data_IF_140819519258
#
_entry.id   IF_140819519258
#
_cell.length_a   1.000
_cell.length_b   1.000
_cell.length_c   1.000
_cell.angle_alpha   90.00
_cell.angle_beta   90.00
_cell.angle_gamma   90.00
#
_symmetry.space_group_name_H-M   'P 1'
#
loop_
_entity.id
_entity.type
_entity.pdbx_description
1 polymer ?
#
# COMPACT_ATOMS: atom_id res chain seq x y z
N UNK A 1 3.66 30.54 -2.36
CA UNK A 1 2.19 29.63 -2.67
C UNK A 1 2.42 27.81 -2.60
N UNK A 2 1.76 27.44 -1.61
CA UNK A 2 2.13 26.24 -0.73
C UNK A 2 1.92 25.07 -1.50
N UNK A 3 3.45 24.65 -2.07
CA UNK A 3 3.67 23.45 -2.92
C UNK A 3 2.72 22.20 -2.16
N UNK A 4 1.04 21.85 -2.42
CA UNK A 4 0.58 20.90 -1.98
C UNK A 4 1.13 19.82 -1.57
N UNK A 5 2.25 18.91 -1.17
CA UNK A 5 2.74 18.05 -1.21
C UNK A 5 1.86 16.96 -1.04
N UNK A 6 2.08 16.07 -2.16
CA UNK A 6 0.90 15.00 -2.54
C UNK A 6 1.71 13.74 -2.00
N UNK A 7 1.35 14.01 -0.47
CA UNK A 7 0.90 12.56 0.23
C UNK A 7 -0.08 11.98 -0.06
N UNK A 8 0.54 10.57 -0.11
CA UNK A 8 -0.35 9.28 -0.13
C UNK A 8 -1.36 9.26 0.76
N UNK A 9 -2.43 8.48 1.33
CA UNK A 9 -2.76 7.89 2.48
C UNK A 9 -1.94 7.88 3.98
N UNK A 10 -2.76 8.71 4.52
CA UNK A 10 -2.72 8.67 5.69
C UNK A 10 -2.36 7.00 6.62
N UNK A 11 -1.24 6.31 7.60
CA UNK A 11 -0.89 5.67 8.06
C UNK A 11 -1.99 5.54 9.04
N UNK A 12 -3.15 4.59 9.34
CA UNK A 12 -3.92 4.14 10.01
C UNK A 12 -5.41 4.16 9.47
N UNK A 13 -4.67 4.47 7.93
CA UNK A 13 -6.61 5.07 7.25
C UNK A 13 -7.12 3.92 6.48
N UNK A 14 -8.33 3.47 6.85
CA UNK A 14 -9.18 2.87 6.29
C UNK A 14 -9.47 2.61 4.64
N UNK A 15 -8.60 2.00 3.89
CA UNK A 15 -9.33 2.14 2.16
C UNK A 15 -9.79 0.98 1.59
N UNK A 16 -10.95 0.31 1.52
CA UNK A 16 -11.67 -0.48 1.51
C UNK A 16 -11.64 -2.08 2.47
N UNK A 17 -11.09 -2.93 2.03
CA UNK A 17 -11.23 -3.67 3.41
C UNK A 17 -9.52 -3.71 4.00
N UNK A 18 -8.73 -2.79 3.24
CA UNK A 18 -7.31 -3.04 3.94
C UNK A 18 -6.93 -1.78 4.98
N UNK A 19 -6.60 -2.05 5.79
CA UNK A 19 -6.42 -1.05 6.81
C UNK A 19 -5.04 -0.92 6.69
N UNK A 20 -4.59 0.46 6.61
CA UNK A 20 -2.89 0.80 6.48
C UNK A 20 -2.34 0.85 7.28
N UNK A 21 -0.83 0.33 7.74
CA UNK A 21 -0.13 0.88 8.75
C UNK A 21 1.11 1.72 8.51
N UNK A 22 2.26 1.13 8.10
CA UNK A 22 2.90 2.60 8.11
C UNK A 22 3.69 2.22 6.54
N UNK A 23 4.15 3.23 6.20
CA UNK A 23 5.20 3.35 5.01
C UNK A 23 6.29 2.41 4.77
N UNK A 24 6.22 1.29 4.01
CA UNK A 24 7.32 0.77 3.86
C UNK A 24 7.93 1.49 2.69
N UNK A 25 8.15 2.05 1.70
CA UNK A 25 8.77 2.32 0.73
C UNK A 25 8.29 3.21 0.01
N UNK A 26 9.31 3.99 -0.49
CA UNK A 26 8.33 5.12 -1.73
C UNK A 26 9.35 5.65 -2.62
N UNK A 27 8.87 5.33 -3.60
CA UNK A 27 9.59 5.61 -4.93
C UNK A 27 9.37 6.60 -6.21
N UNK A 28 9.45 6.69 -7.45
CA UNK A 28 8.93 7.47 -8.48
C UNK A 28 7.19 7.47 -8.89
N UNK A 29 6.93 6.09 -8.57
CA UNK A 29 5.57 5.72 -9.15
C UNK A 29 4.58 6.17 -8.27
N UNK A 30 5.07 5.98 -6.56
CA UNK A 30 3.84 5.75 -5.62
C UNK A 30 4.77 5.20 -4.35
N UNK A 31 3.85 4.91 -3.62
CA UNK A 31 4.06 4.99 -2.14
C UNK A 31 3.50 3.49 -1.80
N UNK A 32 4.14 2.12 -1.14
CA UNK A 32 3.77 0.93 -0.50
C UNK A 32 3.68 1.39 0.90
N UNK A 33 2.79 0.81 1.42
CA UNK A 33 2.53 0.83 2.63
C UNK A 33 1.69 -0.84 3.30
N UNK A 34 2.11 -1.13 4.16
CA UNK A 34 2.04 -2.14 5.12
C UNK A 34 0.34 -1.99 5.44
N UNK A 35 -0.39 -2.95 4.83
CA UNK A 35 -1.55 -3.12 5.43
C UNK A 35 -2.28 -4.54 5.68
N UNK A 36 -3.32 -4.29 6.86
CA UNK A 36 -3.98 -5.74 7.02
C UNK A 36 -5.52 -5.65 5.92
N UNK A 37 -5.57 -6.52 5.53
CA UNK A 37 -7.31 -6.73 5.09
C UNK A 37 -8.19 -7.33 6.25
N UNK A 38 -8.88 -6.48 6.91
CA UNK A 38 -9.98 -6.99 7.90
C UNK A 38 -10.84 -8.04 7.51
N UNK A 39 -11.01 -8.57 6.19
CA UNK A 39 -11.63 -9.38 6.37
C UNK A 39 -11.27 -10.86 6.37
N UNK A 40 -9.91 -11.01 5.65
CA UNK A 40 -9.35 -11.94 6.09
C UNK A 40 -7.91 -12.17 7.00
N UNK A 41 -7.89 -10.70 7.71
CA UNK A 41 -6.58 -10.53 8.69
C UNK A 41 -5.24 -11.18 7.93
N UNK A 42 -5.44 -10.77 6.87
CA UNK A 42 -4.33 -11.37 5.42
C UNK A 42 -2.84 -10.08 5.98
N UNK A 43 -1.86 -10.07 5.94
CA UNK A 43 -1.07 -8.65 5.98
C UNK A 43 -0.86 -8.96 4.55
N UNK A 44 -0.46 -7.84 3.56
CA UNK A 44 -0.67 -7.53 2.26
C UNK A 44 0.54 -6.19 2.29
N UNK A 45 1.12 -5.77 1.21
CA UNK A 45 1.65 -4.69 0.71
C UNK A 45 0.56 -3.77 -0.13
N UNK A 46 0.16 -3.09 -0.12
CA UNK A 46 -1.26 -1.71 -0.66
C UNK A 46 0.56 -1.10 -1.52
N UNK A 47 0.39 -0.69 -3.00
CA UNK A 47 0.87 0.52 -3.50
C UNK A 47 0.06 1.67 -4.17
N UNK A 48 0.16 2.45 -3.69
CA UNK A 48 -0.52 4.05 -4.22
C UNK A 48 0.09 4.85 -4.93
N UNK A 49 -0.30 5.19 -6.19
CA UNK A 49 -0.21 5.91 -7.18
C UNK A 49 0.08 8.00 -6.55
N UNK A 50 0.88 8.17 -7.16
CA UNK A 50 0.90 9.53 -6.48
C UNK A 50 -0.21 10.64 -7.27
N UNK A 51 -0.64 11.18 -6.77
CA UNK A 51 -1.79 12.46 -7.88
C UNK A 51 -1.27 12.84 -8.85
N UNK A 52 -0.01 12.74 -8.82
CA UNK A 52 0.81 14.13 -10.16
C UNK A 52 0.56 13.05 -11.29
N UNK A 53 1.01 11.80 -10.79
CA UNK A 53 0.99 10.53 -11.96
C UNK A 53 -0.54 9.95 -12.33
N UNK A 54 -1.19 10.28 -11.46
CA UNK A 54 -2.67 9.73 -11.27
C UNK A 54 -3.83 10.27 -13.23
N UNK A 55 -2.98 10.96 -13.49
CA UNK A 55 -3.64 11.83 -14.53
C UNK A 55 -2.70 11.14 -15.68
N UNK A 56 -2.06 10.95 -15.90
CA UNK A 56 -1.29 10.49 -16.94
C UNK A 56 -1.25 8.66 -17.11
N UNK A 57 -1.63 7.92 -18.44
CA UNK A 57 -2.18 7.00 -19.04
C UNK A 57 -1.27 6.25 -19.06
N UNK A 58 -0.13 6.57 -19.25
CA UNK A 58 0.82 5.63 -19.33
C UNK A 58 1.69 4.95 -17.87
N UNK A 59 1.47 5.93 -16.67
CA UNK A 59 2.14 5.71 -15.43
C UNK A 59 0.64 4.43 -14.46
N UNK A 60 -0.72 5.40 -15.37
CA UNK A 60 -2.04 3.90 -14.89
C UNK A 60 -1.53 2.84 -15.44
N UNK A 61 -1.06 1.89 -16.98
CA UNK A 61 -0.96 1.31 -17.01
C UNK A 61 0.08 0.66 -17.17
N UNK A 62 1.01 0.76 -16.44
CA UNK A 62 2.39 -0.13 -15.99
C UNK A 62 1.80 0.10 -14.67
N UNK A 63 1.04 0.70 -13.81
CA UNK A 63 0.89 0.17 -12.50
C UNK A 63 0.11 -0.92 -12.58
N UNK A 64 -1.52 -0.89 -13.47
CA UNK A 64 -1.86 -2.04 -13.23
C UNK A 64 -0.96 -3.54 -14.33
N UNK A 65 -0.43 -3.37 -14.99
CA UNK A 65 0.60 -4.36 -15.51
C UNK A 65 1.44 -5.01 -14.37
N UNK A 66 2.16 -3.95 -13.47
CA UNK A 66 2.75 -4.55 -12.49
C UNK A 66 1.84 -5.00 -11.09
N UNK A 67 0.66 -4.60 -10.88
CA UNK A 67 -0.23 -5.41 -10.20
C UNK A 67 -0.81 -6.91 -10.49
N UNK A 68 -0.79 -6.77 -12.14
CA UNK A 68 -1.14 -8.01 -12.84
C UNK A 68 0.05 -9.43 -12.63
N UNK A 69 1.34 -8.33 -12.08
CA UNK A 69 2.37 -9.66 -12.16
C UNK A 69 2.93 -10.09 -11.44
N UNK A 70 2.41 -8.86 -10.00
CA UNK A 70 2.72 -8.87 -8.96
C UNK A 70 2.79 -10.27 -8.56
N UNK A 71 3.20 -11.10 -7.57
CA UNK A 71 3.07 -12.24 -6.93
C UNK A 71 2.16 -11.90 -5.72
N UNK A 72 0.88 -12.89 -5.63
CA UNK A 72 0.34 -12.55 -3.84
C UNK A 72 1.23 -12.54 -3.12
N UNK A 73 1.62 -11.70 -2.33
CA UNK A 73 2.34 -11.96 -1.59
C UNK A 73 1.76 -12.81 -0.16
N UNK A 74 1.22 -14.43 -0.23
CA UNK A 74 1.68 -14.98 0.41
C UNK A 74 2.31 -15.48 1.64
N UNK A 75 2.54 -14.53 2.47
CA UNK A 75 3.11 -14.36 3.99
C UNK A 75 2.18 -14.70 5.03
N UNK A 76 1.59 -15.71 4.96
CA UNK A 76 1.32 -16.20 5.90
C UNK A 76 2.14 -16.63 7.32
N UNK A 77 2.68 -15.59 7.72
CA UNK A 77 3.62 -15.82 9.11
C UNK A 77 3.11 -15.69 10.34
N UNK A 78 2.13 -16.44 11.27
CA UNK A 78 1.68 -16.19 12.51
C UNK A 78 2.16 -14.97 12.81
N UNK A 79 1.07 -14.41 13.60
CA UNK A 79 1.95 -13.63 14.69
C UNK A 79 2.05 -14.54 16.21
N UNK A 80 3.17 -14.27 16.22
CA UNK A 80 3.89 -15.37 17.25
C UNK A 80 3.87 -14.14 18.19
N UNK A 81 2.23 -13.88 19.07
CA UNK A 81 2.64 -13.04 20.41
C UNK A 81 2.90 -14.50 21.00
N UNK A 82 4.58 -14.12 21.36
CA UNK A 82 4.72 -14.41 23.15
C UNK A 82 4.95 -12.76 23.90
N UNK A 83 3.72 -13.53 24.64
CA UNK A 83 3.30 -12.77 25.69
C UNK A 83 4.15 -13.57 26.64
N UNK A 84 5.30 -13.18 27.11
CA UNK A 84 6.49 -13.38 28.02
C UNK A 84 5.60 -12.03 29.96
N UNK A 85 5.10 -12.03 30.06
CA UNK A 85 4.86 -11.73 31.54
C UNK A 85 3.65 -12.51 32.27
#
# INVERSE_FOLDING_TARGET
MTKREARGPRSGSTIGPYVLHEEVGRGGMGVIYRATRADTGLEVAVKFMLPELSTNIRFRERFVAEAQTAPKLDQARSPEHRSDL
#
